data_IF_326852948644
#
_entry.id   IF_326852948644
#
_cell.length_a   1.000
_cell.length_b   1.000
_cell.length_c   1.000
_cell.angle_alpha   90.00
_cell.angle_beta   90.00
_cell.angle_gamma   90.00
#
_symmetry.space_group_name_H-M   'P 1'
#
loop_
_entity.id
_entity.type
_entity.pdbx_description
1 polymer ?
#
# COMPACT_ATOMS: atom_id res chain seq x y z
N UNK A 1 -58.81 18.75 38.14
CA UNK A 1 -58.83 20.31 38.93
C UNK A 1 -57.29 20.22 38.95
N UNK A 2 -56.70 21.06 38.49
CA UNK A 2 -56.58 22.83 38.89
C UNK A 2 -55.41 22.29 39.60
N UNK A 3 -54.08 23.13 39.91
CA UNK A 3 -53.34 24.40 39.05
C UNK A 3 -52.28 24.38 39.26
N UNK A 4 -51.04 24.84 38.46
CA UNK A 4 -50.24 25.98 38.62
C UNK A 4 -49.16 26.11 39.59
N UNK A 5 -48.14 26.75 39.16
CA UNK A 5 -47.07 27.63 40.09
C UNK A 5 -45.56 26.72 39.93
N UNK A 6 -44.87 27.51 39.30
CA UNK A 6 -44.16 28.44 39.32
C UNK A 6 -43.22 28.77 40.73
N UNK A 7 -41.73 29.01 40.34
CA UNK A 7 -41.01 29.46 39.56
C UNK A 7 -39.23 29.26 40.19
N UNK A 8 -38.23 29.89 39.82
CA UNK A 8 -36.94 30.33 40.11
C UNK A 8 -35.84 29.83 41.41
N UNK A 9 -35.23 30.32 41.35
CA UNK A 9 -33.62 30.78 40.61
C UNK A 9 -32.67 30.33 41.54
N UNK A 10 -31.39 29.75 40.87
CA UNK A 10 -30.03 30.70 40.94
C UNK A 10 -29.14 31.19 42.10
N UNK A 11 -28.17 30.08 42.18
CA UNK A 11 -26.92 30.62 42.35
C UNK A 11 -25.77 29.54 42.90
N UNK A 12 -24.66 29.30 42.02
CA UNK A 12 -23.55 30.36 41.73
C UNK A 12 -22.71 29.92 40.62
N UNK A 13 -22.35 30.88 39.93
CA UNK A 13 -20.59 31.72 40.24
C UNK A 13 -19.64 31.13 38.57
N UNK A 14 -20.28 31.32 38.10
CA UNK A 14 -19.08 32.49 37.18
C UNK A 14 -17.39 31.60 37.09
N UNK A 15 -17.19 31.18 36.14
CA UNK A 15 -16.23 32.20 35.13
C UNK A 15 -15.64 31.80 33.54
N UNK A 16 -16.03 31.65 32.83
CA UNK A 16 -15.28 31.38 31.44
C UNK A 16 -15.85 32.76 30.15
N UNK A 17 -14.51 32.84 30.46
CA UNK A 17 -14.52 34.28 29.61
C UNK A 17 -14.48 34.25 28.03
N UNK A 18 -14.81 34.91 27.91
CA UNK A 18 -15.45 35.62 26.22
C UNK A 18 -14.95 36.63 25.41
N UNK A 19 -13.90 36.14 25.23
CA UNK A 19 -13.16 36.82 23.82
C UNK A 19 -13.58 35.90 22.34
N UNK A 20 -14.38 36.55 21.69
CA UNK A 20 -14.54 36.25 19.85
C UNK A 20 -13.64 36.96 19.57
N UNK A 21 -13.30 36.03 18.63
CA UNK A 21 -12.63 36.57 17.09
C UNK A 21 -13.30 34.97 15.66
N UNK A 22 -14.67 35.22 15.65
CA UNK A 22 -14.34 34.73 14.19
C UNK A 22 -14.18 34.43 13.30
N UNK A 23 -13.47 33.64 12.21
CA UNK A 23 -12.34 33.55 11.46
C UNK A 23 -12.18 34.05 10.19
N UNK A 24 -10.95 33.81 10.01
CA UNK A 24 -11.16 33.58 8.01
C UNK A 24 -10.14 32.62 8.02
N UNK A 25 -10.99 31.71 6.89
CA UNK A 25 -10.51 30.56 6.20
C UNK A 25 -10.15 29.77 6.23
N UNK A 26 -10.76 28.56 7.05
CA UNK A 26 -10.24 27.23 6.39
C UNK A 26 -9.23 27.13 4.80
N UNK A 27 -8.25 27.14 4.86
CA UNK A 27 -7.52 27.20 3.42
C UNK A 27 -7.53 25.10 3.10
N UNK A 28 -8.27 24.81 2.32
CA UNK A 28 -8.53 23.57 1.72
C UNK A 28 -7.18 23.99 0.55
N UNK A 29 -5.72 23.53 0.90
CA UNK A 29 -4.92 23.83 -0.20
C UNK A 29 -4.94 22.33 -0.62
N UNK A 30 -5.65 22.28 -2.16
CA UNK A 30 -5.54 21.28 -2.93
C UNK A 30 -4.90 20.34 -2.60
N UNK A 31 -4.94 19.28 -2.69
CA UNK A 31 -4.23 17.80 -2.56
C UNK A 31 -3.63 17.50 -3.88
N UNK A 32 -2.40 17.82 -3.42
CA UNK A 32 -1.03 17.56 -4.33
C UNK A 32 -0.21 16.76 -3.83
N UNK A 33 -0.40 15.90 -2.44
CA UNK A 33 0.62 14.86 -2.15
C UNK A 33 -0.09 13.96 -1.51
N UNK A 34 -0.36 12.73 -1.76
CA UNK A 34 -0.68 11.56 -0.80
C UNK A 34 -0.39 10.72 0.17
N UNK A 35 1.14 11.52 0.50
CA UNK A 35 1.92 10.77 1.43
C UNK A 35 1.80 10.59 2.93
N UNK A 36 0.74 11.59 3.34
CA UNK A 36 0.29 11.67 4.74
C UNK A 36 -1.20 11.14 4.91
N UNK A 37 -1.27 9.73 4.64
CA UNK A 37 -2.09 8.90 5.15
C UNK A 37 -2.05 8.61 6.82
N UNK A 38 -2.94 9.05 7.93
CA UNK A 38 -3.37 8.68 8.93
C UNK A 38 -2.22 8.96 10.23
N UNK A 39 -1.70 10.03 10.49
CA UNK A 39 -1.22 10.75 11.72
C UNK A 39 -1.41 12.15 12.18
N UNK A 40 -0.85 12.34 13.18
CA UNK A 40 -1.20 13.37 13.63
C UNK A 40 0.06 14.63 14.46
N UNK A 41 -0.51 15.79 13.49
CA UNK A 41 1.08 16.10 13.12
C UNK A 41 1.25 17.05 14.53
N UNK A 42 3.01 17.22 14.86
CA UNK A 42 3.45 17.82 16.21
C UNK A 42 3.52 19.14 15.48
N UNK A 43 3.17 20.13 15.87
CA UNK A 43 3.62 22.15 15.05
C UNK A 43 4.15 22.44 16.22
N UNK A 44 5.12 22.99 16.52
CA UNK A 44 5.85 23.94 17.22
C UNK A 44 5.59 25.49 16.99
N UNK A 45 4.84 26.21 17.54
CA UNK A 45 4.65 27.67 17.43
C UNK A 45 5.60 28.07 18.04
N UNK A 46 6.71 28.19 17.19
CA UNK A 46 8.04 29.31 17.31
C UNK A 46 7.12 30.42 16.08
N UNK A 47 7.73 31.72 16.37
CA UNK A 47 6.71 32.85 15.47
C UNK A 47 7.81 33.46 14.65
N UNK A 48 7.39 34.01 13.49
CA UNK A 48 8.16 33.98 12.33
C UNK A 48 8.86 33.20 11.57
N UNK A 49 8.49 33.46 10.30
CA UNK A 49 8.63 33.07 9.08
C UNK A 49 8.46 31.33 8.61
N UNK A 50 7.56 31.15 7.95
CA UNK A 50 6.37 30.18 7.48
C UNK A 50 6.59 29.16 8.20
N UNK A 51 5.56 28.45 7.94
CA UNK A 51 5.42 26.96 9.09
C UNK A 51 6.06 26.09 8.62
N UNK A 52 6.76 25.84 8.70
CA UNK A 52 7.51 24.11 8.52
C UNK A 52 7.37 23.40 9.71
N UNK A 53 6.05 22.72 9.19
CA UNK A 53 5.79 21.34 9.88
C UNK A 53 6.77 20.83 9.07
N UNK A 54 8.10 20.11 9.38
CA UNK A 54 9.03 18.88 9.04
C UNK A 54 8.43 17.99 9.33
N UNK A 55 7.99 17.21 8.67
CA UNK A 55 7.65 15.30 8.86
C UNK A 55 8.84 14.43 9.25
N UNK A 56 9.30 14.17 10.33
CA UNK A 56 10.57 13.46 10.80
C UNK A 56 11.08 12.23 9.42
N UNK A 57 10.56 12.13 8.36
CA UNK A 57 10.67 11.10 7.55
C UNK A 57 10.48 11.45 6.50
N UNK A 58 11.35 12.75 5.78
CA UNK A 58 11.48 12.57 4.46
C UNK A 58 12.02 11.52 3.99
N UNK A 59 11.51 10.19 3.05
CA UNK A 59 11.74 9.63 2.43
C UNK A 59 11.80 10.84 0.78
N UNK A 60 12.46 11.00 0.51
CA UNK A 60 12.50 12.01 -0.66
C UNK A 60 12.39 11.31 -1.51
N UNK A 61 10.96 11.72 -2.20
CA UNK A 61 11.42 11.32 -3.87
C UNK A 61 12.22 10.81 -5.08
N UNK A 62 13.31 11.55 -4.46
CA UNK A 62 14.53 11.65 -5.08
C UNK A 62 15.34 10.41 -4.96
N UNK A 63 15.24 9.70 -3.78
CA UNK A 63 16.26 8.30 -3.89
C UNK A 63 15.11 7.46 -4.42
N UNK A 64 14.02 7.41 -4.96
CA UNK A 64 13.46 5.97 -5.55
C UNK A 64 13.88 6.20 -6.95
N UNK A 65 14.58 5.40 -7.30
CA UNK A 65 15.18 4.26 -8.31
C UNK A 65 14.17 4.21 -9.53
N UNK A 66 14.45 3.71 -10.40
CA UNK A 66 13.77 3.38 -11.64
C UNK A 66 12.63 1.83 -11.24
N UNK A 67 11.70 1.86 -10.69
CA UNK A 67 10.89 1.51 -10.73
C UNK A 67 10.29 0.07 -11.41
N UNK A 68 10.86 -1.21 -10.99
CA UNK A 68 11.00 -2.26 -12.09
C UNK A 68 9.67 -3.28 -12.28
N UNK A 69 8.86 -3.38 -10.91
CA UNK A 69 7.82 -3.79 -10.90
C UNK A 69 6.70 -3.81 -11.30
N UNK A 70 6.09 -2.03 -11.94
CA UNK A 70 5.08 -1.73 -11.78
C UNK A 70 4.22 -1.47 -13.55
N UNK A 71 5.27 -1.65 -14.42
CA UNK A 71 4.37 -1.29 -15.53
C UNK A 71 5.50 -2.04 -16.88
N UNK A 72 5.38 -3.07 -16.93
CA UNK A 72 6.21 -3.99 -17.48
C UNK A 72 4.93 -4.74 -18.85
N UNK A 73 4.94 -4.33 -20.02
CA UNK A 73 4.99 -5.28 -21.01
C UNK A 73 5.60 -6.36 -20.29
N UNK A 74 4.79 -7.72 -20.15
CA UNK A 74 5.26 -9.21 -20.10
C UNK A 74 5.50 -9.93 -21.80
N UNK A 75 7.06 -10.23 -22.11
CA UNK A 75 7.20 -11.02 -22.82
C UNK A 75 7.46 -12.67 -22.02
N UNK A 76 7.10 -13.70 -23.58
CA UNK A 76 7.16 -14.47 -23.43
C UNK A 76 8.87 -14.82 -22.45
N UNK A 77 9.91 -14.59 -22.93
CA UNK A 77 11.50 -14.45 -22.63
C UNK A 77 11.59 -14.30 -20.85
N UNK A 78 10.70 -12.84 -20.71
CA UNK A 78 10.36 -12.48 -19.52
C UNK A 78 9.88 -13.78 -18.42
N UNK A 79 9.31 -14.19 -18.50
CA UNK A 79 8.15 -15.21 -18.33
C UNK A 79 9.42 -16.31 -18.06
N UNK A 80 10.03 -17.08 -19.08
CA UNK A 80 11.05 -18.29 -19.30
C UNK A 80 12.23 -17.32 -17.98
N UNK A 81 12.95 -16.46 -17.69
CA UNK A 81 13.36 -16.25 -17.15
C UNK A 81 13.54 -15.68 -15.24
N UNK A 82 12.00 -16.01 -14.87
CA UNK A 82 11.53 -16.11 -13.82
C UNK A 82 11.27 -17.31 -13.45
N UNK A 83 11.47 -17.67 -11.25
CA UNK A 83 11.11 -18.80 -11.00
C UNK A 83 9.44 -19.33 -11.29
N UNK A 84 9.43 -18.30 -10.59
CA UNK A 84 7.40 -18.79 -10.50
C UNK A 84 6.81 -17.43 -11.12
N UNK A 85 5.32 -17.99 -11.26
CA UNK A 85 4.12 -17.40 -11.77
C UNK A 85 3.07 -17.68 -11.51
N UNK A 86 2.32 -16.54 -10.61
CA UNK A 86 1.15 -16.69 -9.78
C UNK A 86 0.38 -16.06 -10.09
N UNK A 87 -1.46 -15.94 -10.05
CA UNK A 87 -2.34 -14.98 -9.89
C UNK A 87 -2.81 -15.44 -8.03
N UNK A 88 -2.95 -14.37 -7.46
CA UNK A 88 -3.31 -14.09 -6.50
C UNK A 88 -4.17 -13.06 -5.70
N UNK A 89 -4.89 -13.21 -5.00
CA UNK A 89 -5.93 -11.80 -4.64
C UNK A 89 -5.21 -11.52 -3.06
N UNK A 90 -5.03 -10.37 -3.23
CA UNK A 90 -4.49 -9.51 -2.06
C UNK A 90 -5.63 -9.64 -1.25
N UNK A 91 -5.48 -9.94 0.31
CA UNK A 91 -6.62 -9.97 1.61
C UNK A 91 -6.68 -8.66 2.48
N UNK A 92 -5.29 -9.14 3.51
CA UNK A 92 -4.80 -8.12 4.10
C UNK A 92 -3.42 -7.54 3.97
N UNK A 93 -3.14 -6.65 4.83
CA UNK A 93 -1.53 -5.74 4.75
C UNK A 93 -1.78 -5.63 6.40
N UNK A 94 -0.37 -6.41 6.49
CA UNK A 94 0.02 -5.48 7.66
C UNK A 94 1.75 -5.20 7.39
N UNK A 95 1.94 -4.41 9.10
CA UNK A 95 3.62 -3.22 8.27
C UNK A 95 4.04 -4.26 9.87
N UNK A 96 5.39 -5.08 9.17
CA UNK A 96 6.36 -5.46 10.28
C UNK A 96 7.87 -4.57 9.93
N UNK A 97 7.80 -3.38 10.67
CA UNK A 97 8.95 -2.60 10.73
C UNK A 97 9.47 -2.10 9.26
N UNK A 98 10.49 -2.38 8.67
CA UNK A 98 10.85 -2.05 7.14
C UNK A 98 9.94 -2.80 5.98
N UNK A 99 9.50 -3.83 6.71
CA UNK A 99 8.85 -4.66 5.53
C UNK A 99 7.08 -4.75 5.47
N UNK A 100 6.38 -5.30 4.65
CA UNK A 100 4.94 -4.71 4.54
C UNK A 100 4.48 -6.67 4.13
N UNK A 101 3.97 -7.26 4.78
CA UNK A 101 3.32 -8.58 4.54
C UNK A 101 2.20 -8.35 4.28
N UNK A 102 2.11 -8.62 2.97
CA UNK A 102 0.47 -9.18 2.12
C UNK A 102 0.07 -10.61 2.34
N UNK A 103 -1.49 -10.51 2.81
CA UNK A 103 -1.64 -11.96 2.99
C UNK A 103 -2.47 -12.34 1.34
N UNK A 104 -1.74 -13.10 0.71
CA UNK A 104 -2.21 -13.40 -0.38
C UNK A 104 -2.99 -14.71 -0.49
N UNK A 105 -4.06 -15.16 -1.14
CA UNK A 105 -4.79 -16.20 -1.38
C UNK A 105 -4.63 -16.78 -3.08
N UNK A 106 -3.77 -17.61 -3.14
CA UNK A 106 -3.12 -17.99 -4.33
C UNK A 106 -4.21 -18.91 -5.28
N UNK A 107 -4.71 -18.35 -6.07
CA UNK A 107 -5.99 -18.39 -7.01
C UNK A 107 -5.36 -19.61 -8.13
N UNK A 108 -4.39 -19.36 -8.78
CA UNK A 108 -4.05 -20.08 -9.78
C UNK A 108 -2.32 -20.17 -10.17
N UNK A 109 -1.57 -21.08 -10.29
CA UNK A 109 -0.26 -21.19 -10.46
C UNK A 109 0.16 -21.79 -11.90
N UNK A 110 0.88 -20.33 -12.67
CA UNK A 110 1.37 -20.67 -14.14
C UNK A 110 2.55 -21.34 -14.07
N UNK A 111 3.86 -21.00 -13.36
CA UNK A 111 5.03 -21.30 -13.65
C UNK A 111 5.31 -21.46 -11.88
N UNK A 112 6.16 -23.06 -11.69
CA UNK A 112 6.68 -23.15 -10.52
C UNK A 112 8.11 -23.60 -10.60
N UNK A 113 9.16 -23.49 -9.75
CA UNK A 113 10.43 -24.42 -9.91
C UNK A 113 10.21 -25.97 -9.09
N UNK A 114 10.77 -26.51 -9.56
CA UNK A 114 10.58 -27.98 -8.96
C UNK A 114 10.82 -28.35 -7.28
N UNK A 115 12.15 -27.49 -6.89
CA UNK A 115 12.21 -27.37 -5.31
C UNK A 115 10.77 -26.10 -4.55
N UNK A 116 10.59 -25.33 -5.24
CA UNK A 116 9.29 -24.45 -5.01
C UNK A 116 8.48 -25.15 -4.17
N UNK A 117 8.02 -25.02 -3.18
CA UNK A 117 6.46 -25.38 -2.07
C UNK A 117 5.72 -24.96 -2.31
N UNK A 118 5.59 -23.20 -3.49
CA UNK A 118 4.59 -22.89 -3.74
C UNK A 118 3.52 -23.78 -4.36
N UNK A 119 2.25 -23.65 -3.59
CA UNK A 119 0.80 -24.23 -3.71
C UNK A 119 -0.14 -23.41 -4.01
N UNK A 120 -1.31 -23.45 -4.41
CA UNK A 120 -2.86 -23.00 -3.93
C UNK A 120 -3.16 -22.72 -2.89
N UNK A 121 -3.47 -21.48 -2.30
CA UNK A 121 -4.22 -21.66 -1.35
C UNK A 121 -3.22 -20.33 -0.40
N UNK A 122 -3.68 -20.22 0.93
CA UNK A 122 -3.06 -18.93 1.80
C UNK A 122 -1.28 -18.84 1.80
N UNK A 123 -0.96 -17.85 1.08
CA UNK A 123 1.01 -17.50 1.58
C UNK A 123 0.73 -16.04 1.47
N UNK A 124 2.17 -15.72 1.91
CA UNK A 124 2.44 -14.01 2.24
C UNK A 124 3.43 -13.82 1.02
N UNK A 125 3.04 -12.51 0.99
CA UNK A 125 3.85 -11.41 -0.13
C UNK A 125 4.73 -10.82 0.75
N UNK A 126 6.06 -10.06 0.53
CA UNK A 126 6.63 -9.47 1.48
C UNK A 126 7.09 -8.34 0.42
N UNK A 127 7.00 -6.91 0.69
CA UNK A 127 7.55 -5.56 0.14
C UNK A 127 8.03 -4.89 0.93
N UNK A 128 9.31 -4.35 0.56
CA UNK A 128 9.92 -3.17 1.07
C UNK A 128 9.17 -1.84 1.52
N UNK A 129 9.11 -1.77 2.74
CA UNK A 129 8.39 -0.38 3.00
C UNK A 129 8.78 1.43 2.42
N UNK A 130 10.15 0.85 1.99
CA UNK A 130 10.28 1.72 0.85
C UNK A 130 10.06 1.92 -0.50
N UNK A 131 9.91 0.18 -0.86
CA UNK A 131 9.25 0.49 -2.17
C UNK A 131 7.76 0.82 -2.63
N UNK A 132 7.36 0.44 -1.26
CA UNK A 132 5.77 1.10 -1.10
C UNK A 132 5.59 2.69 -1.05
N UNK A 133 6.68 3.73 -0.45
CA UNK A 133 6.67 4.34 -0.45
C UNK A 133 6.81 5.11 -1.72
N UNK A 134 7.60 4.14 -2.28
CA UNK A 134 7.93 4.77 -4.00
C UNK A 134 6.87 4.54 -5.02
N UNK A 135 5.91 4.44 -4.18
CA UNK A 135 4.27 3.72 -5.20
C UNK A 135 4.76 2.36 -5.96
N UNK A 136 5.62 2.07 -5.99
CA UNK A 136 5.80 0.58 -6.88
C UNK A 136 6.27 -0.49 -5.88
N UNK A 137 5.40 -1.57 -6.20
CA UNK A 137 4.32 -1.77 -6.20
C UNK A 137 3.07 -1.29 -5.93
N UNK A 138 1.99 -0.79 -6.42
CA UNK A 138 1.07 -0.08 -6.41
C UNK A 138 0.05 -1.51 -6.23
N UNK A 139 -0.19 -2.11 -4.53
CA UNK A 139 -1.02 -3.02 -4.08
C UNK A 139 -2.10 -2.82 -3.27
N UNK A 140 -3.38 -3.29 -3.76
CA UNK A 140 -4.40 -2.88 -3.20
C UNK A 140 -5.05 -3.93 -2.56
N UNK A 141 -6.01 -4.11 -1.70
CA UNK A 141 -6.40 -5.07 -0.88
C UNK A 141 -8.04 -5.50 -1.64
N UNK A 142 -8.16 -6.89 -1.81
CA UNK A 142 -9.11 -7.19 -2.22
C UNK A 142 -9.28 -7.04 -4.13
N UNK A 143 -7.78 -6.98 -4.57
CA UNK A 143 -7.87 -6.75 -6.12
C UNK A 143 -6.52 -8.29 -6.28
N UNK A 144 -7.05 -8.91 -7.56
CA UNK A 144 -5.73 -9.90 -7.65
C UNK A 144 -4.72 -9.53 -8.64
N UNK A 145 -3.53 -9.74 -8.62
CA UNK A 145 -2.30 -9.95 -8.91
C UNK A 145 -1.76 -10.87 -9.61
N UNK A 146 -1.29 -10.86 -10.84
CA UNK A 146 0.15 -11.80 -11.47
C UNK A 146 1.08 -11.07 -10.63
N UNK A 147 1.57 -11.86 -10.08
CA UNK A 147 3.12 -11.98 -9.52
C UNK A 147 3.64 -12.59 -10.30
N UNK A 148 5.22 -12.66 -10.46
CA UNK A 148 6.62 -13.35 -11.23
C UNK A 148 7.54 -12.53 -10.95
N UNK A 149 8.49 -13.78 -10.02
CA UNK A 149 9.48 -13.20 -9.40
C UNK A 149 10.34 -14.62 -9.40
N UNK A 150 11.46 -14.49 -8.26
CA UNK A 150 12.54 -15.40 -7.93
C UNK A 150 11.64 -16.39 -6.68
N UNK A 151 12.07 -17.30 -6.14
CA UNK A 151 11.58 -17.47 -4.64
C UNK A 151 13.12 -17.43 -3.91
N UNK A 152 14.23 -17.42 -4.44
CA UNK A 152 15.44 -17.33 -3.77
C UNK A 152 15.31 -15.78 -3.83
N UNK A 153 15.17 -14.86 -3.75
CA UNK A 153 15.20 -13.33 -3.64
C UNK A 153 14.40 -12.79 -2.00
N UNK A 154 14.66 -13.79 -0.91
CA UNK A 154 14.27 -13.44 -0.21
C UNK A 154 14.31 -14.40 1.41
N UNK A 155 14.31 -14.06 2.83
CA UNK A 155 14.54 -14.90 3.62
C UNK A 155 13.59 -15.03 4.53
N UNK A 156 12.39 -14.22 4.09
CA UNK A 156 11.19 -14.84 5.10
C UNK A 156 10.17 -15.56 4.24
N UNK A 157 9.40 -16.30 5.07
CA UNK A 157 8.62 -17.69 4.86
C UNK A 157 7.72 -16.72 3.70
N UNK A 158 7.05 -17.02 2.10
CA UNK A 158 6.31 -16.53 1.19
C UNK A 158 7.25 -16.15 0.26
N UNK A 159 6.96 -15.03 -0.37
CA UNK A 159 7.01 -14.70 -1.64
C UNK A 159 7.57 -13.24 -1.68
N UNK A 160 8.84 -12.66 -1.82
CA UNK A 160 9.31 -11.84 -1.70
C UNK A 160 9.73 -10.87 -2.83
N UNK A 161 8.73 -9.66 -2.90
CA UNK A 161 8.56 -8.41 -3.90
C UNK A 161 10.15 -7.87 -3.94
N UNK A 162 10.91 -8.13 -4.61
CA UNK A 162 12.26 -7.54 -5.34
C UNK A 162 11.99 -6.87 -6.60
N UNK A 163 13.57 -6.12 -6.82
CA UNK A 163 13.70 -5.26 -8.43
C UNK A 163 13.45 -6.67 -9.07
N UNK A 164 13.41 -7.36 -9.03
CA UNK A 164 13.42 -8.60 -10.37
C UNK A 164 12.01 -8.82 -10.45
N UNK A 165 11.12 -8.59 -9.48
CA UNK A 165 9.64 -8.97 -9.42
C UNK A 165 9.29 -8.71 -10.40
N UNK A 166 7.77 -8.78 -10.80
CA UNK A 166 6.81 -8.14 -11.57
C UNK A 166 5.61 -8.59 -11.10
N UNK A 167 4.46 -6.95 -10.58
CA UNK A 167 3.31 -7.26 -10.02
C UNK A 167 2.58 -6.30 -10.90
N UNK A 168 1.49 -7.34 -11.79
CA UNK A 168 0.47 -6.58 -12.77
C UNK A 168 -1.03 -6.48 -12.05
N UNK A 169 -1.51 -6.10 -12.02
CA UNK A 169 -3.10 -6.13 -11.78
C UNK A 169 -3.75 -7.08 -12.53
N UNK A 170 -4.43 -7.64 -11.82
CA UNK A 170 -4.91 -8.84 -12.54
C UNK A 170 -5.97 -8.52 -13.85
N UNK A 171 -5.95 -9.00 -15.31
CA UNK A 171 -6.87 -8.97 -15.86
C UNK A 171 -7.64 -9.95 -16.73
N UNK A 172 -8.72 -10.19 -17.36
CA UNK A 172 -8.97 -11.37 -18.14
C UNK A 172 -8.01 -11.52 -19.21
N UNK A 173 -7.64 -10.98 -19.64
CA UNK A 173 -6.90 -11.01 -20.93
C UNK A 173 -5.62 -11.69 -20.80
N UNK A 174 -5.04 -12.05 -19.11
CA UNK A 174 -3.81 -12.44 -19.06
C UNK A 174 -4.27 -13.80 -19.01
N UNK A 175 -5.51 -14.28 -18.38
CA UNK A 175 -5.75 -16.10 -18.82
C UNK A 175 -5.32 -16.33 -20.03
N UNK A 176 -5.53 -15.78 -20.88
CA UNK A 176 -5.42 -16.52 -22.44
C UNK A 176 -3.99 -16.17 -22.47
N UNK A 177 -3.02 -14.73 -22.23
CA UNK A 177 -1.51 -14.57 -22.45
C UNK A 177 -1.27 -15.63 -21.94
N UNK A 178 -1.17 -16.21 -20.34
CA UNK A 178 -0.68 -17.42 -19.61
C UNK A 178 -0.57 -18.63 -20.50
N UNK A 179 -1.99 -18.56 -20.38
CA UNK A 179 -1.84 -20.12 -21.23
C UNK A 179 -0.67 -20.32 -22.95
N UNK A 180 -0.69 -19.18 -23.26
CA UNK A 180 0.01 -18.87 -24.50
C UNK A 180 1.62 -19.11 -24.19
N UNK A 181 1.94 -18.20 -22.94
CA UNK A 181 3.41 -18.27 -22.60
C UNK A 181 3.80 -19.93 -21.94
N UNK A 182 2.84 -20.35 -20.87
CA UNK A 182 2.97 -21.50 -20.43
C UNK A 182 3.29 -22.57 -22.04
N UNK A 183 2.59 -22.91 -22.72
CA UNK A 183 2.75 -23.39 -23.99
C UNK A 183 4.30 -23.40 -24.65
N UNK A 184 4.53 -21.79 -24.56
CA UNK A 184 5.86 -21.38 -25.15
C UNK A 184 7.23 -21.96 -24.64
N UNK A 185 6.62 -21.61 -23.05
CA UNK A 185 8.03 -21.91 -21.80
C UNK A 185 8.51 -23.69 -22.37
N UNK A 186 7.92 -24.57 -22.71
CA UNK A 186 8.25 -25.79 -22.80
C UNK A 186 9.36 -25.54 -24.00
N UNK A 187 9.53 -24.33 -24.38
CA UNK A 187 10.86 -24.27 -25.45
C UNK A 187 11.65 -23.06 -24.74
N UNK A 188 11.64 -22.65 -23.32
CA UNK A 188 12.26 -21.83 -23.07
C UNK A 188 14.26 -22.26 -23.27
N UNK A 189 15.09 -21.96 -23.28
CA UNK A 189 16.55 -22.20 -23.78
C UNK A 189 17.04 -21.96 -22.42
#
# INVERSE_FOLDING_TARGET
MLRFGSAASQRDEKLYDREKKFPPIVAVVSARNPGCLGQQKRCSSSAATYLQCTCPLWIATDQCGKCRTGRRRLNPDKYCKKDYAIMGRVQERETMGEWVRFTINVQSVYKKSRDSNLKRGTTYLWVHMNDLACKCPKIKANKAYLVLGKELDGDHEGLTVGRKSIVIEWKDEWHSRMKRFQRRARKCK
#
